data_IF_868409769278
#
_entry.id   IF_868409769278
#
_cell.length_a   1.000
_cell.length_b   1.000
_cell.length_c   1.000
_cell.angle_alpha   90.00
_cell.angle_beta   90.00
_cell.angle_gamma   90.00
#
_symmetry.space_group_name_H-M   'P 1'
#
loop_
_entity.id
_entity.type
_entity.pdbx_description
1 polymer ?
#
# COMPACT_ATOMS: atom_id res chain seq x y z
N UNK A 1 -0.45 8.93 24.03
CA UNK A 1 -0.05 10.14 22.83
C UNK A 1 -0.94 10.45 21.46
N UNK A 2 -1.68 11.22 21.00
CA UNK A 2 -2.10 11.18 20.15
C UNK A 2 -1.33 10.38 18.53
N UNK A 3 0.06 10.82 18.38
CA UNK A 3 0.96 10.90 17.55
C UNK A 3 0.90 9.00 17.65
N UNK A 4 1.34 8.22 18.99
CA UNK A 4 1.24 6.60 18.66
C UNK A 4 -0.01 6.18 18.04
N UNK A 5 -1.13 6.79 18.85
CA UNK A 5 -2.64 6.01 18.37
C UNK A 5 -2.87 6.10 16.84
N UNK A 6 -2.11 7.31 16.75
CA UNK A 6 -2.65 7.64 14.98
C UNK A 6 -1.52 6.37 14.23
N UNK A 7 -0.33 6.14 14.57
CA UNK A 7 0.93 5.35 13.64
C UNK A 7 -0.32 3.90 14.14
N UNK A 8 -0.72 3.48 15.02
CA UNK A 8 -0.91 2.33 15.32
C UNK A 8 -2.18 2.20 14.28
N UNK A 9 -3.43 3.12 14.13
CA UNK A 9 -4.30 3.17 13.32
C UNK A 9 -3.84 2.78 12.48
N UNK A 10 -3.24 3.46 11.52
CA UNK A 10 -2.45 3.56 9.88
C UNK A 10 -1.68 2.49 9.66
N UNK A 11 -0.45 1.63 10.69
CA UNK A 11 -0.23 0.33 10.40
C UNK A 11 -1.35 -0.57 10.32
N UNK A 12 -2.65 -0.48 11.07
CA UNK A 12 -3.69 -1.53 11.16
C UNK A 12 -3.93 -0.91 9.64
N UNK A 13 -4.36 0.30 9.13
CA UNK A 13 -4.92 -0.01 7.61
C UNK A 13 -4.33 -0.73 6.27
N UNK A 14 -2.70 -0.19 6.58
CA UNK A 14 -1.73 -0.88 5.71
C UNK A 14 -1.72 -2.40 6.00
N UNK A 15 -2.26 -2.77 6.82
CA UNK A 15 -2.85 -4.77 6.84
C UNK A 15 -3.79 -4.20 6.57
N UNK A 16 -5.00 -4.18 6.62
CA UNK A 16 -5.92 -4.06 5.65
C UNK A 16 -6.01 -3.83 4.40
N UNK A 17 -5.60 -2.98 3.74
CA UNK A 17 -5.10 -2.59 2.83
C UNK A 17 -4.47 -3.71 1.82
N UNK A 18 -3.12 -4.41 2.28
CA UNK A 18 -2.15 -5.56 1.67
C UNK A 18 -3.39 -6.70 1.47
N UNK A 19 -3.91 -7.17 3.08
CA UNK A 19 -4.53 -8.63 3.41
C UNK A 19 -5.81 -8.86 2.40
N UNK A 20 -6.23 -7.63 2.06
CA UNK A 20 -7.93 -7.60 1.94
C UNK A 20 -7.96 -7.09 0.62
N UNK A 21 -7.03 -5.82 0.54
CA UNK A 21 -7.62 -4.92 -0.78
C UNK A 21 -6.82 -5.41 -1.70
N UNK A 22 -5.28 -5.59 -1.62
CA UNK A 22 -4.55 -6.27 -2.62
C UNK A 22 -4.52 -7.66 -2.71
N UNK A 23 -4.33 -8.40 -1.76
CA UNK A 23 -4.40 -9.72 -1.95
C UNK A 23 -5.71 -10.12 -2.55
N UNK A 24 -7.22 -9.76 -2.64
CA UNK A 24 -8.40 -10.20 -3.46
C UNK A 24 -8.61 -9.15 -4.51
N UNK A 25 -7.21 -8.21 -4.99
CA UNK A 25 -7.67 -7.26 -6.06
C UNK A 25 -9.06 -6.51 -5.60
N UNK A 26 -9.27 -6.16 -4.49
CA UNK A 26 -10.51 -5.06 -4.53
C UNK A 26 -10.23 -3.61 -4.53
N UNK A 27 -9.87 -3.57 -5.69
CA UNK A 27 -9.27 -2.28 -6.46
C UNK A 27 -10.43 -0.96 -5.97
N UNK A 28 -11.44 -0.76 -6.10
CA UNK A 28 -12.74 -0.44 -6.25
C UNK A 28 -12.78 0.24 -4.56
N UNK A 29 -12.78 -1.19 -3.39
CA UNK A 29 -13.51 -0.91 -2.27
C UNK A 29 -12.34 -0.90 -1.30
N UNK A 30 -11.57 -1.76 -0.73
CA UNK A 30 -10.82 -1.39 0.32
C UNK A 30 -9.30 -0.80 -0.01
N UNK A 31 -8.84 -1.26 -1.33
CA UNK A 31 -8.00 -0.38 -1.52
C UNK A 31 -7.64 0.91 -2.01
N UNK A 32 -8.49 1.01 -2.74
CA UNK A 32 -9.02 2.51 -2.92
C UNK A 32 -9.02 3.28 -1.70
N UNK A 33 -10.35 2.70 -0.57
CA UNK A 33 -10.96 3.43 0.69
C UNK A 33 -9.21 3.84 1.38
N UNK A 34 -8.33 3.02 1.90
CA UNK A 34 -7.00 3.46 1.99
C UNK A 34 -6.36 4.65 1.55
N UNK A 35 -6.75 5.01 0.45
CA UNK A 35 -6.13 6.18 -0.07
C UNK A 35 -6.85 7.20 -0.63
N UNK A 36 -6.01 8.51 -0.98
CA UNK A 36 -7.11 10.00 -0.73
C UNK A 36 -7.21 9.65 -2.08
N UNK A 37 -7.98 10.80 -2.84
CA UNK A 37 -8.50 10.41 -3.92
C UNK A 37 -7.05 11.14 -5.09
N UNK A 38 -6.00 12.18 -4.91
CA UNK A 38 -4.41 12.35 -5.07
C UNK A 38 -3.59 12.17 -4.91
N UNK A 39 -4.12 10.51 -4.54
CA UNK A 39 -2.86 9.98 -4.21
C UNK A 39 -1.66 10.03 -5.00
N UNK A 40 -0.17 9.99 -4.40
CA UNK A 40 0.88 10.49 -5.13
C UNK A 40 1.63 8.62 -4.83
N UNK A 41 1.61 7.88 -5.81
CA UNK A 41 2.83 6.85 -5.92
C UNK A 41 3.63 6.69 -7.08
N UNK A 42 5.07 6.35 -5.83
CA UNK A 42 5.97 6.01 -6.37
C UNK A 42 6.78 4.97 -6.08
N UNK A 43 6.36 4.19 -7.49
CA UNK A 43 6.82 2.73 -7.32
C UNK A 43 8.27 2.81 -7.92
N UNK A 44 9.10 2.41 -7.18
CA UNK A 44 10.16 2.51 -7.85
C UNK A 44 10.64 1.94 -9.09
N UNK A 45 11.40 1.86 -10.17
CA UNK A 45 11.08 1.44 -11.52
C UNK A 45 10.22 1.26 -12.41
N UNK A 46 9.42 2.42 -11.82
CA UNK A 46 8.29 2.68 -12.77
C UNK A 46 8.13 4.24 -12.57
N UNK A 47 7.00 4.79 -13.96
CA UNK A 47 6.68 6.46 -13.56
C UNK A 47 5.34 6.16 -12.68
N UNK A 48 5.78 7.38 -11.45
CA UNK A 48 5.18 7.56 -10.98
C UNK A 48 3.78 7.85 -11.10
N UNK A 49 2.69 7.59 -9.94
CA UNK A 49 0.95 7.62 -10.53
C UNK A 49 0.27 8.75 -10.06
N UNK A 50 0.21 9.61 -10.32
CA UNK A 50 -1.31 10.92 -9.36
C UNK A 50 -2.47 10.39 -9.77
N UNK A 51 -2.95 10.22 -8.07
CA UNK A 51 -4.22 10.05 -8.54
C UNK A 51 -4.93 8.53 -7.81
N UNK A 52 -5.54 8.03 -7.27
CA UNK A 52 -6.16 6.65 -7.17
C UNK A 52 -6.70 5.96 -8.39
N UNK A 53 -7.17 6.82 -9.59
CA UNK A 53 -7.16 5.90 -10.98
C UNK A 53 -6.22 5.35 -11.46
N UNK A 54 -5.30 6.23 -11.14
CA UNK A 54 -4.07 5.61 -12.17
C UNK A 54 -2.99 4.87 -11.80
N UNK A 55 -3.71 4.84 -10.45
CA UNK A 55 -2.53 4.03 -9.47
C UNK A 55 -3.18 2.55 -9.71
N UNK A 56 -4.69 2.00 -9.63
CA UNK A 56 -5.25 1.12 -9.67
C UNK A 56 -5.08 0.63 -10.86
N UNK A 57 -5.14 1.54 -12.07
CA UNK A 57 -4.62 1.03 -13.60
C UNK A 57 -3.36 0.71 -13.27
N UNK A 58 -2.88 1.34 -12.92
CA UNK A 58 -0.83 0.75 -12.91
C UNK A 58 -0.78 -0.79 -12.25
N UNK A 59 -1.63 -0.56 -11.18
CA UNK A 59 -1.51 -2.43 -10.42
C UNK A 59 -2.60 -3.52 -11.61
N UNK A 60 -3.43 -2.71 -11.81
CA UNK A 60 -4.29 -3.89 -12.99
C UNK A 60 -3.16 -4.95 -13.63
N UNK A 61 -2.48 -3.13 -14.51
CA UNK A 61 -1.51 -3.72 -15.38
C UNK A 61 -0.74 -4.42 -14.97
N UNK A 62 0.08 -4.41 -13.82
CA UNK A 62 1.19 -5.08 -13.42
C UNK A 62 0.41 -6.99 -13.17
N UNK A 63 -0.58 -6.84 -12.26
CA UNK A 63 -1.31 -7.90 -11.93
C UNK A 63 -1.54 -8.71 -13.22
N UNK A 64 -2.10 -8.40 -14.50
CA UNK A 64 -2.43 -8.75 -15.71
C UNK A 64 -0.99 -9.66 -16.36
N UNK A 65 0.19 -8.56 -16.11
CA UNK A 65 1.16 -9.16 -16.43
C UNK A 65 1.84 -10.33 -15.87
N UNK A 66 1.44 -10.49 -14.66
CA UNK A 66 1.77 -11.44 -13.61
C UNK A 66 1.08 -12.78 -13.48
N UNK A 67 0.34 -12.67 -14.34
CA UNK A 67 -0.61 -13.89 -14.63
C UNK A 67 -1.76 -14.06 -14.21
N UNK A 68 -2.37 -12.23 -13.89
CA UNK A 68 -3.57 -12.10 -13.52
C UNK A 68 -4.27 -12.30 -11.94
N UNK A 69 -3.33 -12.79 -11.41
CA UNK A 69 -3.67 -12.68 -9.58
C UNK A 69 -2.76 -12.01 -9.07
N UNK A 70 -3.27 -11.42 -7.96
CA UNK A 70 -1.95 -10.14 -7.12
C UNK A 70 -0.67 -11.18 -7.02
N UNK A 71 0.21 -11.32 -6.41
CA UNK A 71 1.55 -12.01 -5.92
C UNK A 71 1.06 -11.58 -4.57
N UNK A 72 0.63 -12.69 -3.57
CA UNK A 72 0.12 -12.77 -2.50
C UNK A 72 0.74 -11.95 -1.03
N UNK A 73 0.59 -10.98 -0.17
CA UNK A 73 1.42 -10.56 0.54
C UNK A 73 0.91 -11.27 1.93
N UNK A 74 1.36 -12.15 2.70
CA UNK A 74 2.02 -13.35 3.53
C UNK A 74 1.82 -12.73 5.19
N UNK A 75 2.76 -11.40 5.47
CA UNK A 75 3.24 -11.32 6.54
C UNK A 75 3.58 -10.02 6.13
N UNK A 76 3.68 -8.59 7.31
CA UNK A 76 4.03 -7.47 7.70
C UNK A 76 4.93 -7.99 8.56
N UNK A 77 6.17 -8.20 8.57
CA UNK A 77 7.37 -8.92 9.86
C UNK A 77 7.63 -7.46 9.90
N UNK A 78 8.38 -6.62 9.52
CA UNK A 78 8.74 -5.57 9.83
C UNK A 78 7.60 -4.28 9.45
N UNK A 79 7.14 -3.71 10.66
CA UNK A 79 6.15 -2.21 10.42
C UNK A 79 6.80 -1.20 11.62
N UNK A 80 6.64 -0.28 11.58
CA UNK A 80 6.95 1.04 12.44
C UNK A 80 6.38 2.32 11.71
N UNK A 81 6.47 3.74 12.63
CA UNK A 81 5.99 4.31 11.59
C UNK A 81 6.44 5.59 12.92
N UNK A 82 5.75 7.33 12.68
CA UNK A 82 6.33 8.58 13.41
C UNK A 82 5.31 9.34 12.91
N UNK A 83 4.74 9.87 13.62
CA UNK A 83 3.69 11.15 13.29
C UNK A 83 2.73 10.72 11.97
N UNK A 84 3.08 11.05 10.80
CA UNK A 84 1.90 10.61 9.61
C UNK A 84 2.68 9.80 8.97
N UNK A 85 4.18 9.03 9.23
CA UNK A 85 4.30 8.46 8.39
C UNK A 85 4.55 6.48 9.02
N UNK A 86 4.56 5.90 7.92
CA UNK A 86 4.58 4.68 8.13
C UNK A 86 5.65 3.77 7.26
N UNK A 87 6.32 2.80 7.78
CA UNK A 87 7.08 2.19 7.09
C UNK A 87 7.23 0.19 7.37
N UNK A 88 6.47 0.20 6.09
CA UNK A 88 6.08 -1.39 6.26
C UNK A 88 7.07 -2.34 5.74
N UNK A 89 7.37 -3.34 5.74
CA UNK A 89 7.93 -4.54 4.92
C UNK A 89 7.09 -5.40 4.73
N UNK A 90 6.39 -6.20 3.23
CA UNK A 90 5.73 -7.24 3.04
C UNK A 90 6.56 -8.11 2.69
N UNK A 91 5.92 -9.56 3.00
CA UNK A 91 6.36 -10.59 2.38
C UNK A 91 5.89 -11.25 1.07
N UNK A 92 6.01 -11.53 0.74
CA UNK A 92 5.38 -12.33 -0.46
C UNK A 92 5.18 -14.05 -0.62
N UNK A 93 4.52 -14.55 -1.03
CA UNK A 93 4.18 -16.02 -1.12
C UNK A 93 5.25 -16.56 -1.50
N UNK A 94 6.13 -17.23 -1.59
CA UNK A 94 7.09 -17.77 -2.38
C UNK A 94 8.72 -17.28 -2.47
N UNK A 95 8.76 -16.26 -1.10
CA UNK A 95 10.02 -15.08 -0.91
C UNK A 95 9.53 -13.94 -1.91
N UNK A 96 10.69 -12.90 -1.62
CA UNK A 96 10.53 -11.87 -1.84
C UNK A 96 9.68 -10.61 -0.91
N UNK A 97 10.39 -9.40 -1.18
CA UNK A 97 9.77 -8.53 -0.03
C UNK A 97 9.88 -7.31 -0.69
N UNK A 98 8.79 -6.34 -0.01
CA UNK A 98 8.08 -5.15 -0.40
C UNK A 98 8.86 -3.98 0.63
N UNK A 99 9.13 -3.27 0.30
CA UNK A 99 8.77 -1.75 1.54
C UNK A 99 7.80 -0.82 0.45
N UNK A 100 7.18 -0.36 1.88
CA UNK A 100 6.08 0.41 1.60
C UNK A 100 6.41 1.86 2.71
N UNK A 101 6.70 2.65 1.97
CA UNK A 101 6.84 4.29 3.41
C UNK A 101 6.17 4.89 2.40
N UNK A 102 4.83 5.02 3.46
CA UNK A 102 3.57 5.72 3.33
C UNK A 102 3.58 7.40 4.17
N UNK A 103 2.81 8.48 3.80
CA UNK A 103 2.23 9.53 4.42
C UNK A 103 1.11 9.66 4.39
N UNK A 104 0.10 9.50 5.37
CA UNK A 104 -1.27 9.63 5.77
C UNK A 104 -1.94 10.92 6.18
N UNK A 105 -2.96 11.21 5.72
CA UNK A 105 -3.81 11.93 6.10
C UNK A 105 -5.12 12.11 6.30
N UNK A 106 -5.80 12.07 7.50
CA UNK A 106 -7.33 12.02 8.06
C UNK A 106 -7.00 10.01 7.44
N UNK A 107 -6.61 8.96 7.73
CA UNK A 107 -6.60 8.06 8.25
C UNK A 107 -6.20 7.33 6.46
N UNK A 108 -5.98 8.26 5.30
CA UNK A 108 -5.90 7.42 4.41
C UNK A 108 -4.34 8.15 3.80
N UNK A 109 -3.87 7.45 3.00
CA UNK A 109 -2.30 7.33 2.39
C UNK A 109 -2.49 8.71 0.41
N UNK A 110 -1.62 9.69 1.49
CA UNK A 110 -1.61 10.91 0.67
C UNK A 110 -0.35 10.69 -0.19
N UNK A 111 1.16 9.92 0.21
CA UNK A 111 2.03 9.83 -0.60
C UNK A 111 2.75 8.66 -0.58
N UNK A 112 2.74 7.42 -1.01
CA UNK A 112 3.39 6.36 -0.94
C UNK A 112 4.81 6.24 -1.99
N UNK A 113 5.53 5.57 -1.27
CA UNK A 113 6.82 4.99 -2.11
C UNK A 113 7.16 3.30 -1.89
N UNK A 114 7.47 2.74 -2.97
CA UNK A 114 7.55 1.38 -2.78
C UNK A 114 8.91 0.79 -3.55
N UNK A 115 9.61 0.23 -3.06
CA UNK A 115 10.42 -0.74 -3.38
C UNK A 115 10.13 -2.41 -3.08
N UNK A 116 10.28 -3.01 -4.47
CA UNK A 116 10.10 -4.14 -4.46
C UNK A 116 11.71 -4.96 -5.19
#
# INVERSE_FOLDING_TARGET
>A
MPSDDQVERNLQAMDDLDFTGWNNADWTGVFARHHTDDVLVDWKGQPPTHGIQEHIDAMKAYVDSAGGTPPQIVSHPIKFGSGEWTCVVGEFEGGGRMVTVAKWRDGAIVEEYIWS
#
